data_IF_039676818122
#
_entry.id   IF_039676818122
#
_cell.length_a   1.000
_cell.length_b   1.000
_cell.length_c   1.000
_cell.angle_alpha   90.00
_cell.angle_beta   90.00
_cell.angle_gamma   90.00
#
_symmetry.space_group_name_H-M   'P 1'
#
loop_
_entity.id
_entity.type
_entity.pdbx_description
1 polymer ?
#
# COMPACT_ATOMS: atom_id res chain seq x y z
N UNK A 1 -18.07 -11.69 -15.64
CA UNK A 1 -17.79 -10.81 -14.53
C UNK A 1 -17.46 -9.82 -14.97
N UNK A 2 -17.53 -8.31 -15.18
CA UNK A 2 -16.58 -7.71 -15.40
C UNK A 2 -14.88 -7.37 -14.98
N UNK A 3 -14.26 -6.72 -15.29
CA UNK A 3 -13.12 -6.23 -14.69
C UNK A 3 -13.32 -5.21 -13.56
N UNK A 4 -13.69 -4.30 -13.75
CA UNK A 4 -14.21 -3.35 -12.76
C UNK A 4 -14.53 -3.67 -11.68
N UNK A 5 -15.48 -4.18 -11.74
CA UNK A 5 -16.58 -5.36 -10.84
C UNK A 5 -15.91 -6.26 -9.95
N UNK A 6 -14.77 -6.61 -10.69
CA UNK A 6 -14.00 -7.88 -10.00
C UNK A 6 -13.12 -6.77 -9.39
N UNK A 7 -12.15 -5.81 -9.82
CA UNK A 7 -11.68 -4.44 -8.47
C UNK A 7 -12.19 -4.14 -7.90
N UNK A 8 -13.11 -3.88 -7.62
CA UNK A 8 -14.41 -3.11 -6.35
C UNK A 8 -14.20 -4.57 -5.45
N UNK A 9 -14.77 -5.14 -5.75
CA UNK A 9 -14.42 -6.44 -5.15
C UNK A 9 -13.57 -6.87 -4.25
N UNK A 10 -12.56 -6.63 -4.91
CA UNK A 10 -10.92 -7.00 -4.42
C UNK A 10 -10.68 -6.31 -3.30
N UNK A 11 -10.97 -4.82 -3.79
CA UNK A 11 -10.32 -3.81 -3.49
C UNK A 11 -11.01 -3.60 -1.51
N UNK A 12 -12.74 -4.16 -1.34
CA UNK A 12 -13.60 -4.47 -0.25
C UNK A 12 -12.73 -5.66 0.62
N UNK A 13 -12.68 -6.85 -0.48
CA UNK A 13 -11.80 -7.96 0.83
C UNK A 13 -10.41 -7.15 0.97
N UNK A 14 -9.26 -6.47 0.53
CA UNK A 14 -8.67 -5.52 1.28
C UNK A 14 -8.74 -4.42 1.78
N UNK A 15 -9.76 -3.98 2.57
CA UNK A 15 -9.89 -2.85 3.00
C UNK A 15 -9.11 -2.68 4.54
N UNK A 16 -8.85 -3.83 4.92
CA UNK A 16 -7.93 -3.45 6.13
C UNK A 16 -6.69 -3.33 5.81
N UNK A 17 -5.79 -2.92 4.63
CA UNK A 17 -4.93 -2.39 3.93
C UNK A 17 -5.07 -0.79 4.03
N UNK A 18 -6.14 -0.64 3.37
CA UNK A 18 -6.46 0.77 2.92
C UNK A 18 -6.32 1.84 3.58
N UNK A 19 -6.53 1.85 4.87
CA UNK A 19 -6.25 2.43 5.94
C UNK A 19 -5.81 2.56 6.96
N UNK A 20 -4.82 2.36 7.61
CA UNK A 20 -3.78 2.15 8.49
C UNK A 20 -4.36 2.36 9.88
N UNK A 21 -5.51 3.80 9.93
CA UNK A 21 -6.33 4.42 11.22
C UNK A 21 -7.68 2.99 11.45
N UNK A 22 -7.96 2.44 10.26
CA UNK A 22 -9.51 1.79 10.53
C UNK A 22 -9.23 0.65 10.73
N UNK A 23 -9.35 0.05 11.64
CA UNK A 23 -9.00 -1.89 11.81
C UNK A 23 -10.49 -2.56 10.99
N UNK A 24 -10.93 -3.61 10.51
CA UNK A 24 -12.06 -4.13 10.36
C UNK A 24 -12.09 -5.69 10.37
N UNK A 25 -12.81 -6.21 11.22
CA UNK A 25 -13.30 -7.36 11.01
C UNK A 25 -12.80 -8.05 10.20
N UNK A 26 -11.83 -9.11 9.93
CA UNK A 26 -10.53 -9.97 8.60
C UNK A 26 -12.40 -10.41 7.55
N UNK A 27 -12.31 -10.41 6.81
CA UNK A 27 -12.89 -11.33 5.77
C UNK A 27 -12.70 -12.80 6.11
N UNK A 28 -13.78 -14.00 6.12
CA UNK A 28 -13.85 -14.91 6.50
C UNK A 28 -13.32 -16.12 5.22
N UNK A 29 -13.71 -15.61 4.06
CA UNK A 29 -13.54 -15.60 2.93
C UNK A 29 -12.54 -15.44 2.01
N UNK A 30 -11.78 -16.08 1.36
CA UNK A 30 -10.84 -15.41 0.44
C UNK A 30 -11.25 -15.51 -1.28
N UNK A 31 -12.69 -16.05 -1.28
CA UNK A 31 -13.47 -16.24 -2.47
C UNK A 31 -14.57 -15.04 -2.99
N UNK A 32 -14.19 -14.67 -3.78
CA UNK A 32 -15.43 -13.54 -4.56
C UNK A 32 -16.99 -14.23 -3.44
N UNK A 33 -17.73 -13.73 -3.56
CA UNK A 33 -18.87 -13.89 -3.84
C UNK A 33 -19.63 -14.23 -5.03
N UNK A 34 -20.32 -15.33 -5.37
CA UNK A 34 -21.47 -15.75 -6.61
C UNK A 34 -22.43 -14.92 -6.77
N UNK A 35 -22.90 -14.58 -5.96
CA UNK A 35 -24.27 -13.35 -6.04
C UNK A 35 -23.83 -12.18 -5.44
N UNK A 36 -23.93 -10.92 -5.72
CA UNK A 36 -23.93 -9.34 -5.30
C UNK A 36 -24.57 -7.98 -6.26
N UNK A 37 -24.67 -7.49 -5.37
CA UNK A 37 -25.33 -6.63 -6.07
C UNK A 37 -24.71 -5.19 -5.87
N UNK A 38 -24.42 -4.57 -6.92
CA UNK A 38 -23.73 -2.63 -6.83
C UNK A 38 -24.90 -1.89 -6.58
N UNK A 39 -24.43 -0.84 -5.49
CA UNK A 39 -25.60 -0.03 -5.45
C UNK A 39 -25.10 1.49 -5.27
N UNK A 40 -25.90 2.90 -4.88
CA UNK A 40 -25.46 4.08 -4.67
C UNK A 40 -26.09 4.37 -3.42
N UNK A 41 -25.07 5.34 -2.74
CA UNK A 41 -25.73 5.43 -1.96
C UNK A 41 -26.63 6.47 -1.76
N UNK A 42 -28.10 7.14 -1.74
CA UNK A 42 -28.47 8.28 -1.92
C UNK A 42 -28.78 8.76 -0.61
N UNK A 43 -28.65 10.55 -0.92
CA UNK A 43 -27.71 11.11 0.22
C UNK A 43 -29.45 11.84 1.03
N UNK A 44 -29.24 12.09 2.04
CA UNK A 44 -30.68 12.57 3.10
C UNK A 44 -30.62 14.28 2.02
N UNK A 45 -31.89 14.93 2.34
CA UNK A 45 -31.60 16.16 2.50
C UNK A 45 -31.32 16.67 3.42
N UNK A 46 -31.72 16.11 4.69
CA UNK A 46 -31.13 17.13 5.96
C UNK A 46 -29.04 16.85 6.13
N UNK A 47 -28.79 16.30 5.58
CA UNK A 47 -27.06 16.29 5.58
C UNK A 47 -26.05 17.00 4.35
N UNK A 48 -26.74 18.21 4.34
CA UNK A 48 -26.34 18.81 2.64
C UNK A 48 -25.02 18.81 3.08
N UNK A 49 -24.03 19.30 4.01
CA UNK A 49 -22.88 19.92 3.95
C UNK A 49 -21.62 18.92 4.57
N UNK A 50 -22.09 17.50 5.39
CA UNK A 50 -21.40 16.52 6.30
C UNK A 50 -21.09 15.60 5.39
N UNK A 51 -22.10 14.71 4.89
CA UNK A 51 -22.19 13.29 4.04
C UNK A 51 -22.20 13.50 3.20
N UNK A 52 -22.78 14.69 2.54
CA UNK A 52 -23.01 15.16 0.33
C UNK A 52 -21.53 15.11 -0.13
N UNK A 53 -21.30 14.08 -1.23
CA UNK A 53 -20.36 14.38 -1.58
C UNK A 53 -20.92 15.56 -3.18
N UNK A 54 -19.91 16.31 -3.43
CA UNK A 54 -20.19 16.65 -4.69
C UNK A 54 -19.93 15.85 -6.08
N UNK A 55 -21.00 16.42 -7.18
CA UNK A 55 -20.89 15.57 -8.50
C UNK A 55 -19.75 15.30 -9.01
N UNK A 56 -18.22 16.72 -9.23
CA UNK A 56 -17.11 15.97 -9.17
C UNK A 56 -16.51 15.25 -9.17
N UNK A 57 -16.83 14.76 -7.35
CA UNK A 57 -16.36 13.23 -6.57
C UNK A 57 -17.10 12.15 -6.64
N UNK A 58 -18.01 12.04 -7.47
CA UNK A 58 -18.77 10.80 -7.47
C UNK A 58 -18.25 10.25 -8.94
N UNK A 59 -17.95 9.38 -8.23
CA UNK A 59 -17.43 8.38 -9.31
C UNK A 59 -18.77 7.08 -9.83
N UNK A 60 -17.88 6.27 -10.94
CA UNK A 60 -18.66 5.23 -10.94
C UNK A 60 -17.87 3.97 -10.34
N UNK A 61 -17.31 4.26 -10.01
CA UNK A 61 -16.68 3.00 -9.41
C UNK A 61 -15.81 3.15 -8.56
N UNK A 62 -15.82 1.96 -6.89
CA UNK A 62 -14.93 2.48 -5.94
C UNK A 62 -13.43 2.38 -6.08
N UNK A 63 -13.11 1.62 -7.26
CA UNK A 63 -11.58 1.84 -7.04
C UNK A 63 -11.18 3.49 -8.17
N UNK A 64 -12.25 3.70 -8.59
CA UNK A 64 -11.83 5.11 -9.26
C UNK A 64 -12.01 6.15 -8.45
N UNK A 65 -12.52 6.23 -7.27
CA UNK A 65 -12.95 7.31 -6.54
C UNK A 65 -11.60 7.43 -5.83
N UNK A 66 -10.83 6.17 -5.27
CA UNK A 66 -9.79 5.98 -4.59
C UNK A 66 -8.81 6.51 -5.03
N UNK A 67 -8.72 6.28 -6.50
CA UNK A 67 -7.53 6.20 -7.76
C UNK A 67 -7.70 8.42 -7.22
N UNK A 68 -8.61 8.71 -7.31
CA UNK A 68 -8.76 10.37 -7.34
C UNK A 68 -8.43 11.14 -6.11
N UNK A 69 -8.16 10.10 -5.01
CA UNK A 69 -7.56 10.96 -3.71
C UNK A 69 -6.29 10.68 -3.71
N UNK A 70 -5.65 12.20 -4.22
CA UNK A 70 -4.24 12.19 -3.96
C UNK A 70 -3.60 11.97 -2.19
N UNK A 71 -4.07 11.85 -1.12
CA UNK A 71 -3.52 11.65 -0.14
C UNK A 71 -3.58 10.07 -0.22
N UNK A 72 -4.30 9.51 -0.35
CA UNK A 72 -4.27 8.43 -0.72
C UNK A 72 -3.56 7.22 -1.46
N UNK A 73 -3.57 8.16 -2.64
CA UNK A 73 -1.84 7.85 -3.33
C UNK A 73 -0.41 7.80 -3.32
N UNK A 74 -0.65 9.03 -2.22
CA UNK A 74 0.91 9.34 -1.94
C UNK A 74 1.25 8.59 -0.77
N UNK A 75 0.48 8.13 0.44
CA UNK A 75 0.71 7.13 0.64
C UNK A 75 1.14 5.94 0.45
N UNK A 76 -0.08 5.23 -0.14
CA UNK A 76 0.13 4.13 -1.27
C UNK A 76 1.41 4.06 -2.18
N UNK A 77 1.70 5.21 -2.64
CA UNK A 77 3.53 4.99 -3.62
C UNK A 77 4.32 5.17 -1.87
N UNK A 78 4.56 6.28 -1.24
CA UNK A 78 5.34 5.81 -0.42
C UNK A 78 5.64 4.64 0.53
N UNK A 79 4.25 3.85 1.08
CA UNK A 79 4.44 2.69 1.49
C UNK A 79 5.10 1.60 0.35
N UNK A 80 4.66 1.66 -0.46
CA UNK A 80 5.52 0.52 -1.85
C UNK A 80 6.47 1.11 -2.07
N UNK A 81 6.81 2.34 -2.10
CA UNK A 81 8.34 2.37 -2.09
C UNK A 81 9.40 1.73 -0.85
N UNK A 82 8.77 1.69 -0.03
CA UNK A 82 9.07 1.16 1.62
C UNK A 82 9.38 -0.71 1.32
N UNK A 83 8.38 -0.94 0.79
CA UNK A 83 8.43 -2.44 0.51
C UNK A 83 8.99 -2.99 -0.54
N UNK A 84 9.54 -2.09 -1.59
CA UNK A 84 10.33 -2.61 -2.64
C UNK A 84 12.15 -2.36 -2.03
N UNK A 85 12.11 -1.35 -1.82
CA UNK A 85 12.91 -1.48 -0.85
C UNK A 85 13.81 -2.36 0.41
N UNK A 86 12.75 -2.58 0.95
CA UNK A 86 13.33 -3.65 1.92
C UNK A 86 13.31 -4.96 1.66
N UNK A 87 12.76 -5.18 0.14
CA UNK A 87 12.51 -6.69 -0.57
C UNK A 87 13.80 -6.83 -1.11
N UNK A 88 14.61 -5.76 -1.96
CA UNK A 88 15.73 -5.30 -2.36
C UNK A 88 16.73 -5.71 -1.19
N UNK A 89 16.77 -4.82 0.00
CA UNK A 89 18.02 -5.08 0.72
C UNK A 89 17.75 -6.44 1.35
N UNK A 90 16.65 -7.53 1.12
CA UNK A 90 16.64 -8.57 1.66
C UNK A 90 17.20 -9.43 0.74
N UNK A 91 17.04 -9.47 -0.53
CA UNK A 91 18.00 -10.13 -1.30
C UNK A 91 19.15 -9.94 -1.52
N UNK A 92 19.88 -10.65 -0.98
CA UNK A 92 21.18 -11.02 -0.31
C UNK A 92 22.20 -10.29 -1.31
N UNK A 93 21.92 -10.55 -2.27
CA UNK A 93 22.78 -9.74 -3.96
C UNK A 93 23.78 -8.37 -3.53
N UNK A 94 23.03 -7.35 -2.81
CA UNK A 94 22.95 -6.25 -2.59
C UNK A 94 24.21 -6.33 -1.41
N UNK A 95 23.34 -7.01 -0.13
CA UNK A 95 24.49 -7.03 1.44
C UNK A 95 25.88 -7.69 0.98
N UNK A 96 26.13 -8.51 0.48
CA UNK A 96 26.97 -9.28 0.46
C UNK A 96 28.28 -8.16 -0.34
N UNK A 97 27.82 -7.52 -1.24
CA UNK A 97 28.49 -6.32 -1.74
C UNK A 97 29.05 -5.43 -1.15
N UNK A 98 28.32 -4.89 0.02
CA UNK A 98 28.50 -3.96 0.86
C UNK A 98 29.98 -4.38 1.76
N UNK A 99 30.01 -5.19 2.07
CA UNK A 99 30.96 -5.91 3.42
C UNK A 99 32.04 -5.98 2.78
N UNK A 100 32.70 -5.40 1.43
CA UNK A 100 33.91 -5.53 0.72
C UNK A 100 35.26 -4.90 1.01
N UNK A 101 34.90 -3.84 2.28
CA UNK A 101 36.10 -2.46 2.77
C UNK A 101 35.69 -2.58 4.47
N UNK A 102 36.26 -3.96 4.99
CA UNK A 102 37.00 -3.87 6.20
C UNK A 102 38.31 -3.53 6.35
N UNK A 103 38.82 -2.05 6.50
CA UNK A 103 40.02 -1.36 6.20
C UNK A 103 41.31 -2.37 7.14
N UNK A 104 41.97 -2.88 6.19
CA UNK A 104 43.05 -3.73 6.76
C UNK A 104 44.20 -2.84 7.59
N UNK A 105 43.68 -2.86 9.05
CA UNK A 105 44.71 -2.71 10.22
C UNK A 105 46.18 -2.98 9.52
N UNK A 106 47.26 -1.92 9.58
CA UNK A 106 48.14 -1.76 9.26
C UNK A 106 49.26 -2.14 10.37
N UNK A 107 49.88 -3.50 10.25
CA UNK A 107 50.29 -3.80 11.66
C UNK A 107 52.04 -2.91 11.38
N UNK A 108 51.90 -2.24 12.30
CA UNK A 108 53.36 -1.60 12.74
C UNK A 108 54.23 -2.42 12.84
N UNK A 109 55.68 -2.64 11.55
CA UNK A 109 56.50 -2.81 12.06
C UNK A 109 57.60 -2.97 12.62
N UNK A 110 57.97 -3.43 13.74
CA UNK A 110 58.47 -3.01 15.18
C UNK A 110 59.82 -3.07 14.37
N UNK A 111 60.57 -1.96 14.61
CA UNK A 111 61.98 -1.91 14.28
C UNK A 111 62.99 -2.50 15.61
N UNK A 112 63.21 -3.75 15.42
CA UNK A 112 65.01 -4.75 15.65
C UNK A 112 65.58 -3.49 15.86
N UNK A 113 66.27 -2.72 16.63
CA UNK A 113 67.45 -2.61 17.16
C UNK A 113 68.62 -3.33 17.42
N UNK A 114 69.40 -3.40 16.69
CA UNK A 114 70.84 -4.12 17.07
C UNK A 114 71.88 -2.69 17.10
#
# INVERSE_FOLDING_TARGET
>A
MDEEKRRDLELIQMRNILDPKQHYKKSDRNVLPKYFQIGQIVESSADFYSGRLNKKQRKNTLAEELMNDHEIIAKNKKHYAKIIQKREATKGVGVFKKSGYLPKHKKKKRRKNF
#
